data_IF_463928770693
#
_entry.id   IF_463928770693
#
_cell.length_a   1.000
_cell.length_b   1.000
_cell.length_c   1.000
_cell.angle_alpha   90.00
_cell.angle_beta   90.00
_cell.angle_gamma   90.00
#
_symmetry.space_group_name_H-M   'P 1'
#
loop_
_entity.id
_entity.type
_entity.pdbx_description
1 polymer ?
#
# COMPACT_ATOMS: atom_id res chain seq x y z
N UNK A 1 -28.72 -20.35 -12.62
CA UNK A 1 -27.28 -20.06 -12.80
C UNK A 1 -26.79 -18.21 -12.81
N UNK A 2 -26.94 -18.05 -14.11
CA UNK A 2 -26.99 -16.85 -14.29
C UNK A 2 -27.39 -15.66 -13.68
N UNK A 3 -28.79 -15.43 -13.49
CA UNK A 3 -29.22 -15.20 -11.98
C UNK A 3 -28.62 -14.75 -10.76
N UNK A 4 -27.96 -16.26 -9.69
CA UNK A 4 -27.55 -16.25 -8.77
C UNK A 4 -25.87 -15.49 -9.11
N UNK A 5 -25.59 -15.74 -9.97
CA UNK A 5 -24.05 -15.24 -10.45
C UNK A 5 -24.41 -13.79 -9.92
N UNK A 6 -25.23 -13.20 -10.85
CA UNK A 6 -25.60 -11.79 -11.22
C UNK A 6 -26.08 -11.37 -9.67
N UNK A 7 -26.56 -11.93 -9.03
CA UNK A 7 -27.58 -11.76 -7.54
C UNK A 7 -25.99 -11.34 -6.45
N UNK A 8 -24.97 -12.41 -6.66
CA UNK A 8 -24.21 -12.55 -6.06
C UNK A 8 -23.01 -11.39 -6.25
N UNK A 9 -22.57 -10.91 -7.71
CA UNK A 9 -21.87 -9.75 -8.41
C UNK A 9 -22.43 -8.63 -7.97
N UNK A 10 -23.89 -8.40 -7.39
CA UNK A 10 -24.57 -7.06 -6.56
C UNK A 10 -24.70 -7.23 -5.50
N UNK A 11 -24.25 -8.53 -4.75
CA UNK A 11 -23.91 -8.41 -3.03
C UNK A 11 -22.56 -7.38 -3.17
N UNK A 12 -21.90 -8.29 -3.44
CA UNK A 12 -20.02 -8.13 -3.61
C UNK A 12 -19.82 -6.63 -3.87
N UNK A 13 -20.97 -6.20 -4.90
CA UNK A 13 -20.87 -4.60 -4.69
C UNK A 13 -21.53 -3.60 -3.68
N UNK A 14 -21.79 -3.78 -2.56
CA UNK A 14 -22.74 -3.52 -1.82
C UNK A 14 -21.14 -2.91 -0.86
N UNK A 15 -21.30 -1.93 -0.20
CA UNK A 15 -20.09 -1.22 0.82
C UNK A 15 -20.23 -2.67 2.13
N UNK A 16 -18.95 -2.65 2.05
CA UNK A 16 -18.20 -3.27 3.48
C UNK A 16 -17.43 -2.94 4.35
N UNK A 17 -17.68 -2.76 5.33
CA UNK A 17 -16.46 -2.56 6.40
C UNK A 17 -16.53 -0.76 6.76
N UNK A 18 -15.38 -0.36 7.42
CA UNK A 18 -14.89 0.87 7.85
C UNK A 18 -14.50 1.66 7.23
N UNK A 19 -14.71 3.12 6.75
CA UNK A 19 -13.39 3.99 5.96
C UNK A 19 -13.77 5.24 6.14
N UNK A 20 -13.75 6.01 6.81
CA UNK A 20 -13.75 7.13 7.22
C UNK A 20 -12.80 8.09 6.39
N UNK A 21 -13.49 9.18 6.05
CA UNK A 21 -12.46 10.64 5.75
C UNK A 21 -11.97 11.05 6.96
N UNK A 22 -10.79 11.08 6.74
CA UNK A 22 -9.43 11.80 7.73
C UNK A 22 -9.46 13.62 7.61
N UNK A 23 -9.05 13.46 6.39
CA UNK A 23 -8.89 15.15 5.38
C UNK A 23 -9.34 14.88 4.41
N UNK A 24 -9.48 16.27 3.75
CA UNK A 24 -9.00 16.79 1.84
C UNK A 24 -7.96 16.94 1.99
N UNK A 25 -7.03 17.13 0.50
CA UNK A 25 -6.08 17.79 0.07
C UNK A 25 -6.53 18.88 -0.57
N UNK A 26 -5.84 20.08 -0.24
CA UNK A 26 -6.17 20.77 -1.24
C UNK A 26 -6.23 20.67 -2.85
N UNK A 27 -7.25 21.25 -3.49
CA UNK A 27 -7.52 20.76 -4.87
C UNK A 27 -5.95 21.01 -5.47
N UNK A 28 -5.11 22.38 -5.07
CA UNK A 28 -3.53 22.54 -6.03
C UNK A 28 -2.56 21.30 -5.12
N UNK A 29 -3.22 20.84 -4.51
CA UNK A 29 -2.27 19.02 -4.52
C UNK A 29 -2.46 18.29 -5.38
N UNK A 30 -1.70 18.22 -6.39
CA UNK A 30 -1.93 17.44 -7.39
C UNK A 30 -0.67 16.13 -7.33
N UNK A 31 -1.56 15.21 -8.26
CA UNK A 31 -0.81 13.69 -7.46
C UNK A 31 -0.32 13.12 -6.48
N UNK A 32 -0.77 13.28 -5.44
CA UNK A 32 -0.05 12.63 -4.49
C UNK A 32 -0.21 10.94 -4.77
N UNK A 33 1.30 11.12 -4.40
CA UNK A 33 1.19 8.85 -4.64
C UNK A 33 2.43 8.36 -3.13
N UNK A 34 2.60 9.58 -2.42
CA UNK A 34 3.21 9.14 -1.42
C UNK A 34 2.51 9.46 0.16
N UNK A 35 2.57 8.77 1.21
CA UNK A 35 1.64 9.05 2.46
C UNK A 35 2.89 8.37 3.27
N UNK A 36 3.14 9.30 4.36
CA UNK A 36 4.28 8.88 5.92
C UNK A 36 3.37 9.56 6.50
N UNK A 37 3.96 8.94 8.01
CA UNK A 37 3.48 9.70 9.30
C UNK A 37 4.97 10.12 9.96
N UNK A 38 4.82 11.25 10.65
CA UNK A 38 5.68 12.35 11.22
C UNK A 38 5.77 12.35 12.40
N UNK A 39 6.19 11.68 13.36
CA UNK A 39 6.06 11.93 14.37
C UNK A 39 6.40 13.01 15.76
N UNK A 40 7.56 13.44 14.57
CA UNK A 40 8.45 14.61 15.12
C UNK A 40 7.62 15.94 15.27
N UNK A 41 6.82 15.43 13.76
CA UNK A 41 5.80 16.98 13.96
C UNK A 41 4.47 16.75 14.05
N UNK A 42 4.14 16.03 14.36
CA UNK A 42 2.58 15.23 14.30
C UNK A 42 1.50 15.81 13.41
N UNK A 43 2.90 15.34 12.07
CA UNK A 43 1.78 15.42 10.75
C UNK A 43 1.74 14.32 9.78
N UNK A 44 1.11 14.18 8.67
CA UNK A 44 1.14 13.46 7.62
C UNK A 44 2.28 14.43 6.99
N UNK A 45 3.44 13.43 5.94
CA UNK A 45 4.09 13.07 4.93
C UNK A 45 3.24 13.21 3.63
N UNK A 46 2.89 14.11 2.54
CA UNK A 46 2.88 14.10 1.31
C UNK A 46 3.52 13.87 0.53
N UNK A 47 3.98 12.85 -0.60
CA UNK A 47 4.81 13.23 -1.79
C UNK A 47 3.75 13.44 -3.04
N UNK A 48 4.39 14.08 -3.66
CA UNK A 48 3.76 14.45 -5.14
C UNK A 48 4.24 14.06 -6.35
N UNK A 49 3.91 13.08 -7.67
CA UNK A 49 4.67 12.81 -8.64
C UNK A 49 4.45 14.29 -9.68
N UNK A 50 3.47 14.96 -9.80
CA UNK A 50 3.46 16.04 -10.84
C UNK A 50 4.73 16.62 -10.24
N UNK A 51 4.78 17.65 -9.16
CA UNK A 51 5.53 18.90 -9.12
C UNK A 51 7.05 17.96 -7.92
N UNK A 52 7.04 17.03 -7.83
CA UNK A 52 8.02 16.46 -6.95
C UNK A 52 7.97 17.11 -5.64
N UNK A 53 7.06 17.46 -4.67
CA UNK A 53 6.84 18.20 -3.46
C UNK A 53 6.71 17.02 -2.25
N UNK A 54 7.75 17.43 -1.39
CA UNK A 54 6.88 16.68 0.15
C UNK A 54 6.37 17.85 0.63
N UNK A 55 5.31 17.52 1.16
CA UNK A 55 4.01 18.38 1.61
C UNK A 55 3.52 17.72 3.56
N UNK A 56 3.90 18.73 4.59
CA UNK A 56 3.64 18.66 5.41
C UNK A 56 1.86 18.77 5.90
N UNK A 57 0.96 17.74 5.97
CA UNK A 57 -0.43 18.01 6.29
C UNK A 57 -1.01 17.64 7.64
N UNK A 58 -1.33 18.84 7.98
CA UNK A 58 -2.54 18.42 9.72
C UNK A 58 -3.38 17.05 9.09
N UNK A 59 -4.22 17.22 10.64
CA UNK A 59 -5.60 16.39 10.70
C UNK A 59 -6.57 17.49 10.27
N UNK A 60 -6.52 18.75 10.14
CA UNK A 60 -7.68 19.75 9.10
C UNK A 60 -7.26 19.66 7.91
N UNK A 61 -6.24 18.81 7.66
CA UNK A 61 -5.93 19.06 5.86
C UNK A 61 -5.19 20.29 5.25
N UNK A 62 -4.66 20.86 6.44
CA UNK A 62 -3.62 22.50 5.86
C UNK A 62 -2.53 21.72 5.53
N UNK A 63 -1.66 22.47 4.34
CA UNK A 63 -0.44 22.00 3.86
C UNK A 63 0.42 22.86 3.98
N UNK A 64 1.37 22.84 4.16
CA UNK A 64 2.79 23.20 4.20
C UNK A 64 4.04 22.46 3.78
N UNK A 65 4.06 23.14 2.35
CA UNK A 65 5.30 22.80 1.79
C UNK A 65 6.82 22.64 2.26
N UNK A 66 7.43 21.32 2.95
CA UNK A 66 9.02 20.79 3.26
C UNK A 66 9.89 20.85 2.13
N UNK A 67 10.01 20.21 0.92
CA UNK A 67 10.78 19.65 0.32
C UNK A 67 10.14 20.05 -1.55
N UNK A 68 10.60 20.66 -1.82
CA UNK A 68 10.75 20.93 -3.50
C UNK A 68 11.36 20.21 -4.14
N UNK A 69 11.33 19.56 -5.41
CA UNK A 69 12.61 19.14 -6.19
C UNK A 69 13.17 20.21 -7.07
N UNK A 70 13.59 20.50 -7.03
CA UNK A 70 14.98 21.58 -7.94
C UNK A 70 16.28 21.60 -8.19
N UNK A 71 17.05 22.39 -9.14
CA UNK A 71 17.94 22.22 -9.30
C UNK A 71 19.46 21.68 -8.59
N UNK A 72 19.39 22.07 -7.57
CA UNK A 72 20.37 21.78 -6.27
C UNK A 72 19.88 20.59 -5.81
N UNK A 73 18.65 20.07 -5.46
CA UNK A 73 18.88 18.62 -5.02
C UNK A 73 18.78 17.42 -6.00
N UNK A 74 18.38 17.89 -7.27
CA UNK A 74 18.33 17.04 -8.40
C UNK A 74 17.00 15.68 -8.35
N UNK A 75 15.59 16.07 -7.23
CA UNK A 75 14.69 15.06 -7.02
C UNK A 75 13.84 15.41 -8.53
N UNK A 76 12.99 14.31 -8.60
CA UNK A 76 12.13 14.63 -9.66
C UNK A 76 10.68 14.17 -8.82
N UNK A 77 9.52 13.67 -9.46
CA UNK A 77 8.61 12.96 -9.09
C UNK A 77 8.79 12.10 -8.03
N UNK A 78 7.98 12.22 -6.37
CA UNK A 78 8.12 11.91 -5.24
C UNK A 78 6.88 10.51 -5.29
N UNK A 79 7.65 9.21 -5.36
CA UNK A 79 6.90 8.13 -5.58
C UNK A 79 6.60 7.14 -4.17
N UNK A 80 7.99 7.43 -2.94
CA UNK A 80 7.14 6.79 -1.29
C UNK A 80 8.35 7.83 -0.63
N UNK A 81 7.86 7.90 0.67
CA UNK A 81 8.57 8.78 1.51
C UNK A 81 8.33 7.79 2.81
N UNK A 82 9.75 7.65 3.33
CA UNK A 82 9.77 6.77 4.78
C UNK A 82 10.55 7.74 5.80
N UNK A 83 10.06 7.78 7.28
CA UNK A 83 10.39 8.63 8.07
C UNK A 83 11.11 7.64 9.14
N UNK A 84 12.73 8.13 9.29
CA UNK A 84 12.87 7.30 10.38
C UNK A 84 13.72 7.85 11.23
N UNK A 85 12.57 8.18 12.38
CA UNK A 85 12.74 9.37 13.45
C UNK A 85 14.31 8.74 14.51
N UNK A 86 14.55 7.07 14.41
CA UNK A 86 15.81 6.85 15.03
C UNK A 86 16.84 7.25 14.77
N UNK A 87 17.06 7.77 13.65
CA UNK A 87 18.54 8.36 12.78
C UNK A 87 18.35 9.96 12.20
N UNK A 88 16.97 10.49 12.52
CA UNK A 88 16.52 11.90 12.13
C UNK A 88 16.75 11.92 10.60
N UNK A 89 16.06 10.94 9.84
CA UNK A 89 16.18 11.01 8.47
C UNK A 89 15.33 10.79 7.82
N UNK A 90 14.61 11.61 6.53
CA UNK A 90 13.60 11.55 5.63
C UNK A 90 14.59 10.55 4.48
N UNK A 91 13.85 9.79 4.02
CA UNK A 91 14.11 8.94 3.01
C UNK A 91 12.82 9.51 1.64
N UNK A 92 13.30 9.36 0.61
CA UNK A 92 12.22 9.74 -0.38
C UNK A 92 12.67 9.12 -2.06
N UNK A 93 12.09 8.31 -2.04
CA UNK A 93 12.01 7.42 -3.69
C UNK A 93 11.71 8.65 -4.72
N UNK A 94 12.66 8.78 -5.63
CA UNK A 94 12.41 9.62 -6.53
C UNK A 94 12.87 8.76 -8.19
N UNK A 95 11.90 9.88 -9.01
CA UNK A 95 12.03 9.10 -10.75
C UNK A 95 11.60 10.27 -11.66
N UNK A 96 12.09 10.41 -12.47
CA UNK A 96 12.17 11.28 -13.56
C UNK A 96 11.51 10.29 -14.59
N UNK A 97 10.09 10.80 -14.48
CA UNK A 97 8.63 10.07 -15.27
C UNK A 97 7.89 10.96 -15.74
N UNK A 98 7.29 11.03 -17.32
CA UNK A 98 6.92 12.03 -18.06
C UNK A 98 5.74 12.85 -17.13
N UNK A 99 5.19 12.36 -16.16
CA UNK A 99 4.05 13.23 -15.66
C UNK A 99 5.08 14.12 -14.64
N UNK A 100 5.87 14.68 -14.16
CA UNK A 100 6.97 15.60 -13.49
C UNK A 100 6.79 16.87 -14.51
N UNK A 101 6.42 17.90 -13.33
CA UNK A 101 6.29 19.33 -14.80
C UNK A 101 7.43 19.47 -15.47
N UNK A 102 8.55 19.44 -14.93
CA UNK A 102 9.90 19.85 -15.20
C UNK A 102 10.71 18.72 -15.89
N UNK A 103 9.85 17.55 -16.33
CA UNK A 103 10.30 16.72 -16.60
C UNK A 103 11.26 16.63 -17.82
N UNK A 104 12.71 16.32 -17.83
CA UNK A 104 13.46 16.22 -18.72
C UNK A 104 14.04 15.03 -19.63
N UNK A 105 13.86 15.15 -21.17
CA UNK A 105 14.08 13.66 -22.06
C UNK A 105 15.53 13.07 -21.82
N UNK A 106 16.36 13.72 -21.03
CA UNK A 106 17.57 13.68 -20.73
C UNK A 106 18.13 12.66 -19.25
N UNK A 107 17.08 13.48 -18.65
CA UNK A 107 16.65 12.49 -17.44
C UNK A 107 15.51 10.69 -17.29
N UNK A 108 14.96 10.63 -18.47
CA UNK A 108 14.11 9.51 -18.82
C UNK A 108 14.87 8.07 -17.87
N UNK A 109 14.23 7.79 -17.16
CA UNK A 109 14.37 6.51 -16.43
C UNK A 109 15.28 6.46 -15.82
N UNK A 110 16.01 7.70 -15.07
CA UNK A 110 16.45 8.35 -14.12
C UNK A 110 15.49 7.70 -12.76
N UNK A 111 16.48 7.68 -11.64
CA UNK A 111 15.78 7.21 -10.49
C UNK A 111 16.79 7.02 -9.26
N UNK A 112 16.18 7.52 -7.81
CA UNK A 112 17.52 7.83 -7.19
C UNK A 112 16.67 7.81 -5.91
N UNK A 113 16.93 6.87 -4.77
CA UNK A 113 17.33 7.18 -3.15
C UNK A 113 17.73 8.74 -2.58
N UNK A 114 16.79 9.71 -1.83
CA UNK A 114 17.17 10.80 -1.40
C UNK A 114 17.66 10.74 0.12
N UNK A 115 18.26 11.27 0.62
CA UNK A 115 18.66 11.20 2.02
C UNK A 115 18.61 12.77 2.65
N UNK A 116 17.63 12.71 3.78
CA UNK A 116 17.30 14.30 4.03
C UNK A 116 17.17 13.97 5.77
N UNK A 117 17.97 15.41 6.09
CA UNK A 117 17.63 15.39 7.51
C UNK A 117 16.54 15.46 7.48
N UNK A 118 15.74 14.65 8.96
CA UNK A 118 14.17 15.03 8.84
C UNK A 118 13.80 16.24 10.06
N UNK A 119 14.80 17.00 10.73
CA UNK A 119 14.55 17.95 11.18
C UNK A 119 14.87 19.00 10.31
N UNK A 120 16.11 19.47 9.55
CA UNK A 120 16.30 20.58 8.90
C UNK A 120 16.33 20.29 7.45
N UNK A 121 15.48 19.35 7.07
CA UNK A 121 15.34 18.88 5.67
C UNK A 121 16.53 19.10 4.34
N UNK A 122 17.44 19.19 5.06
CA UNK A 122 18.92 19.70 4.28
C UNK A 122 19.31 18.37 3.49
N UNK A 123 19.39 18.32 2.60
CA UNK A 123 20.14 16.81 1.53
C UNK A 123 20.82 16.66 1.83
N UNK A 124 21.23 15.61 2.38
CA UNK A 124 22.57 14.77 2.67
C UNK A 124 23.19 14.01 1.69
N UNK A 125 22.31 13.31 1.10
CA UNK A 125 23.00 12.16 0.48
C UNK A 125 22.09 12.13 -0.91
N UNK A 126 22.35 11.48 -2.30
CA UNK A 126 21.92 10.92 -3.46
C UNK A 126 22.10 10.01 -3.62
N UNK A 127 21.76 8.92 -3.64
CA UNK A 127 22.06 7.68 -3.93
C UNK A 127 21.38 6.64 -5.37
N UNK A 128 21.97 7.20 -6.15
CA UNK A 128 21.26 7.07 -7.91
C UNK A 128 21.20 5.26 -7.73
N UNK A 129 20.40 4.75 -8.94
CA UNK A 129 20.38 3.43 -9.25
C UNK A 129 21.21 3.55 -10.42
N UNK A 130 21.75 2.19 -10.51
CA UNK A 130 22.40 2.29 -11.80
C UNK A 130 22.24 2.47 -13.67
N UNK A 131 22.90 3.92 -13.77
CA UNK A 131 22.83 4.24 -15.11
C UNK A 131 22.83 3.24 -16.38
N UNK A 132 21.89 1.95 -16.76
CA UNK A 132 22.26 0.85 -17.37
C UNK A 132 21.42 0.88 -18.43
N UNK A 133 20.73 2.32 -19.01
CA UNK A 133 19.81 2.40 -20.15
C UNK A 133 18.53 1.83 -20.10
N UNK A 134 17.86 1.20 -18.67
CA UNK A 134 16.71 0.97 -18.46
C UNK A 134 16.00 1.79 -17.49
N UNK A 135 14.67 2.17 -17.90
CA UNK A 135 13.65 2.76 -17.16
C UNK A 135 13.36 2.24 -15.57
N UNK A 136 14.08 2.62 -14.93
CA UNK A 136 14.09 2.70 -13.23
C UNK A 136 13.16 3.31 -12.72
N UNK A 137 11.96 3.15 -11.56
CA UNK A 137 11.03 3.86 -11.10
C UNK A 137 11.10 3.34 -9.80
N UNK A 138 11.83 3.76 -8.84
CA UNK A 138 11.94 3.51 -7.80
C UNK A 138 11.17 4.21 -7.01
N UNK A 139 9.76 2.78 -6.56
CA UNK A 139 8.78 2.67 -5.68
C UNK A 139 8.88 2.81 -4.29
N UNK A 140 7.82 2.00 -4.10
CA UNK A 140 7.95 1.86 -2.25
C UNK A 140 9.72 1.08 -1.37
N UNK A 141 9.57 1.79 -0.25
CA UNK A 141 10.19 1.62 0.59
C UNK A 141 9.93 0.50 1.83
N UNK A 142 10.79 0.02 2.35
CA UNK A 142 10.88 -0.54 3.50
C UNK A 142 12.47 -0.08 4.36
N UNK A 143 12.45 0.28 6.12
CA UNK A 143 13.64 0.16 6.72
C UNK A 143 13.76 -1.13 7.48
N UNK A 144 14.96 -1.24 7.36
CA UNK A 144 14.90 -2.54 8.03
C UNK A 144 16.05 -2.45 9.73
N UNK A 145 16.04 -3.39 10.26
CA UNK A 145 16.41 -2.83 11.51
C UNK A 145 17.64 -2.24 11.99
N UNK A 146 18.23 -2.60 11.25
CA UNK A 146 20.06 -2.28 10.80
C UNK A 146 20.05 -0.75 10.27
N UNK A 147 18.95 -0.07 9.87
CA UNK A 147 19.27 0.92 8.83
C UNK A 147 18.94 0.79 7.55
N UNK A 148 19.07 -0.71 7.20
CA UNK A 148 19.14 -0.54 5.64
C UNK A 148 17.71 -0.07 5.13
N UNK A 149 18.11 0.38 3.83
CA UNK A 149 16.54 0.84 2.83
C UNK A 149 16.57 -0.33 1.89
N UNK A 150 15.18 -0.97 1.72
CA UNK A 150 15.26 -1.84 0.76
C UNK A 150 13.84 -1.42 -0.18
N UNK A 151 14.00 -1.25 -1.72
CA UNK A 151 13.24 -0.59 -2.57
C UNK A 151 12.95 -1.52 -3.73
N UNK A 152 11.08 -1.51 -3.65
CA UNK A 152 11.30 -1.86 -4.98
C UNK A 152 11.07 -1.15 -6.36
N UNK A 153 11.48 -1.13 -7.15
CA UNK A 153 11.55 -0.90 -8.27
C UNK A 153 9.61 -1.06 -9.26
N UNK A 154 9.22 0.03 -9.58
CA UNK A 154 8.12 0.09 -10.30
C UNK A 154 8.25 -0.69 -11.55
N UNK A 155 9.13 -0.14 -12.33
CA UNK A 155 9.34 -0.50 -13.59
C UNK A 155 9.72 -2.13 -14.29
N UNK A 156 11.10 -2.12 -13.13
CA UNK A 156 11.53 -3.47 -13.67
C UNK A 156 11.28 -4.17 -12.39
N UNK A 157 11.48 -5.37 -12.11
CA UNK A 157 11.24 -6.34 -11.42
C UNK A 157 12.43 -6.72 -10.31
N UNK A 158 12.71 -5.74 -10.09
CA UNK A 158 14.20 -5.64 -8.88
C UNK A 158 13.42 -4.69 -7.71
N UNK A 159 14.11 -5.66 -6.92
CA UNK A 159 14.46 -5.04 -5.56
C UNK A 159 15.93 -4.64 -5.08
N UNK A 160 16.05 -3.50 -4.76
CA UNK A 160 17.35 -2.70 -4.06
C UNK A 160 17.06 -2.61 -3.12
N UNK A 161 18.63 -2.58 -2.34
CA UNK A 161 18.83 -2.41 -1.22
C UNK A 161 20.43 -1.35 -1.29
N UNK A 162 19.93 -0.59 0.02
CA UNK A 162 21.02 0.96 0.67
C UNK A 162 21.19 0.19 1.56
N UNK A 163 22.19 -0.81 1.80
CA UNK A 163 22.97 -0.96 2.90
C UNK A 163 23.17 0.39 4.24
N UNK A 164 23.21 -0.14 5.52
CA UNK A 164 23.63 1.06 6.73
C UNK A 164 24.56 1.32 6.58
N UNK A 165 24.94 3.02 6.98
CA UNK A 165 26.15 3.16 6.15
C UNK A 165 27.06 3.41 4.86
N UNK A 166 26.18 2.90 3.77
CA UNK A 166 27.04 2.44 2.66
C UNK A 166 26.07 3.60 1.98
N UNK A 167 27.04 4.09 0.67
CA UNK A 167 26.63 5.13 -0.18
C UNK A 167 25.86 4.68 -1.16
N UNK A 168 26.15 3.33 -2.30
CA UNK A 168 25.52 2.73 -3.13
C UNK A 168 24.18 1.53 -2.71
N UNK A 169 23.55 1.87 -3.50
CA UNK A 169 22.37 1.07 -3.96
C UNK A 169 22.10 0.17 -5.22
N UNK A 170 22.27 -1.33 -4.22
CA UNK A 170 22.63 -2.57 -5.20
C UNK A 170 21.55 -3.14 -5.25
N UNK A 171 21.58 -4.06 -6.37
CA UNK A 171 20.39 -4.80 -6.99
C UNK A 171 20.57 -6.09 -5.96
N UNK A 172 19.50 -6.58 -5.01
CA UNK A 172 19.54 -7.78 -3.91
C UNK A 172 18.87 -9.16 -4.54
N UNK A 173 17.91 -8.16 -5.56
CA UNK A 173 17.00 -9.58 -6.11
C UNK A 173 16.01 -8.82 -7.31
N UNK A 174 16.20 -10.00 -8.72
CA UNK A 174 15.05 -9.56 -9.60
C UNK A 174 14.42 -10.91 -9.98
N UNK A 175 13.41 -11.04 -10.26
CA UNK A 175 12.49 -12.12 -10.17
C UNK A 175 11.92 -11.78 -12.10
N UNK A 176 11.70 -12.87 -12.53
CA UNK A 176 10.84 -12.83 -13.57
C UNK A 176 9.92 -13.26 -13.50
N UNK A 177 9.19 -13.33 -12.66
CA UNK A 177 8.08 -14.11 -11.95
C UNK A 177 7.10 -12.78 -11.53
N UNK A 178 7.79 -11.53 -11.35
CA UNK A 178 7.04 -10.02 -10.84
C UNK A 178 7.13 -9.23 -12.66
N UNK A 179 6.19 -8.49 -12.48
CA UNK A 179 6.50 -7.44 -13.63
C UNK A 179 6.08 -5.82 -12.97
N UNK A 180 5.03 -5.46 -11.80
CA UNK A 180 4.88 -4.46 -11.62
C UNK A 180 4.48 -4.22 -10.08
N UNK A 181 5.81 -3.99 -9.49
CA UNK A 181 5.67 -4.18 -7.96
C UNK A 181 5.22 -2.61 -7.51
N UNK A 182 4.58 -2.48 -6.29
CA UNK A 182 3.83 -1.83 -6.18
C UNK A 182 3.70 -1.47 -4.42
N UNK A 183 4.09 -2.65 -4.07
CA UNK A 183 4.71 -2.28 -2.12
C UNK A 183 5.26 -3.42 -1.64
N UNK A 184 6.12 -2.87 -0.61
CA UNK A 184 6.98 -3.38 0.19
C UNK A 184 6.74 -3.32 1.46
N UNK A 185 6.74 -4.58 2.55
CA UNK A 185 6.67 -4.78 3.63
C UNK A 185 7.52 -5.40 4.47
N UNK A 186 8.36 -5.24 5.51
CA UNK A 186 8.98 -6.42 6.18
C UNK A 186 8.66 -6.79 7.39
N UNK A 187 9.22 -7.99 7.88
CA UNK A 187 8.90 -8.28 9.36
C UNK A 187 9.96 -7.41 10.15
N UNK A 188 9.82 -7.01 11.46
CA UNK A 188 10.12 -6.24 12.19
C UNK A 188 11.99 -6.75 12.50
N UNK A 189 12.02 -7.71 12.51
CA UNK A 189 13.45 -8.96 12.19
C UNK A 189 14.15 -8.78 11.40
N UNK A 190 13.83 -8.18 9.89
CA UNK A 190 14.18 -8.11 8.95
C UNK A 190 14.70 -8.89 8.25
N UNK A 191 14.22 -10.45 8.68
CA UNK A 191 14.40 -11.78 8.19
C UNK A 191 13.32 -12.09 6.50
N UNK A 192 12.57 -11.25 6.88
CA UNK A 192 11.90 -11.59 5.73
C UNK A 192 11.07 -9.95 5.08
N UNK A 193 10.89 -10.03 3.69
CA UNK A 193 10.37 -8.80 2.94
C UNK A 193 8.96 -9.63 2.59
N UNK A 194 8.00 -8.93 1.98
CA UNK A 194 6.75 -8.88 1.48
C UNK A 194 6.83 -7.77 0.44
N UNK A 195 6.94 -8.65 -1.17
CA UNK A 195 6.63 -7.60 -2.09
C UNK A 195 5.84 -8.02 -3.04
N UNK A 196 4.98 -6.87 -2.68
CA UNK A 196 3.21 -6.78 -3.73
C UNK A 196 3.27 -6.65 -5.30
N UNK A 197 3.04 -7.30 -6.11
CA UNK A 197 2.75 -7.17 -7.30
C UNK A 197 1.71 -6.89 -7.89
N UNK A 198 1.18 -5.92 -8.79
CA UNK A 198 0.06 -5.71 -9.07
C UNK A 198 -0.91 -6.85 -9.56
N UNK A 199 0.07 -7.83 -10.58
CA UNK A 199 -0.24 -8.77 -11.44
C UNK A 199 -0.41 -10.20 -10.80
N UNK A 200 1.07 -10.19 -10.16
CA UNK A 200 1.20 -11.70 -10.05
C UNK A 200 1.69 -11.82 -8.30
N UNK A 201 0.45 -11.02 -7.50
CA UNK A 201 0.36 -11.18 -6.19
C UNK A 201 1.51 -11.12 -5.03
N UNK A 202 2.09 -11.76 -4.05
CA UNK A 202 2.28 -11.21 -3.10
C UNK A 202 3.89 -12.15 -3.40
N UNK A 203 5.30 -12.01 -3.43
CA UNK A 203 6.07 -12.60 -3.03
C UNK A 203 6.99 -12.18 -1.48
N UNK A 204 7.08 -13.73 -1.10
CA UNK A 204 7.77 -13.63 0.01
C UNK A 204 9.06 -13.75 -0.04
N UNK A 205 10.07 -12.89 0.15
CA UNK A 205 11.45 -12.59 0.22
C UNK A 205 12.51 -13.42 1.96
N UNK A 206 12.69 -14.37 2.14
CA UNK A 206 13.62 -14.67 2.94
C UNK A 206 15.38 -13.44 2.69
N UNK A 207 15.45 -12.85 3.30
CA UNK A 207 16.47 -12.07 3.22
C UNK A 207 18.01 -13.02 4.03
N UNK A 208 18.05 -13.66 4.81
CA UNK A 208 19.04 -14.61 4.82
C UNK A 208 19.24 -15.46 4.82
N UNK A 209 18.21 -16.68 4.50
CA UNK A 209 18.14 -17.63 3.15
C UNK A 209 18.63 -17.25 1.59
N UNK A 210 18.37 -15.90 1.36
CA UNK A 210 18.41 -15.70 -0.21
C UNK A 210 17.36 -16.51 -1.45
N UNK A 211 16.24 -16.61 -0.76
CA UNK A 211 15.01 -17.48 -1.73
C UNK A 211 13.73 -16.40 -1.64
N UNK A 212 13.29 -16.55 -2.42
CA UNK A 212 11.99 -16.14 -2.98
C UNK A 212 11.13 -16.96 -2.97
N UNK A 213 9.70 -16.90 -2.71
CA UNK A 213 8.87 -18.01 -3.38
C UNK A 213 7.77 -17.37 -2.79
N UNK A 214 5.83 -17.54 -3.45
CA UNK A 214 4.86 -17.05 -3.48
C UNK A 214 4.61 -16.94 -2.27
N UNK A 215 3.85 -15.95 -1.48
CA UNK A 215 3.11 -16.02 -0.85
C UNK A 215 2.11 -17.42 -0.63
N UNK A 216 2.13 -18.26 0.48
CA UNK A 216 0.83 -19.13 0.92
C UNK A 216 -0.60 -18.61 0.93
N UNK A 217 -1.54 -18.95 -0.09
CA UNK A 217 -2.88 -18.20 0.19
C UNK A 217 -3.95 -19.85 0.15
N UNK A 218 -4.80 -19.28 0.73
CA UNK A 218 -6.24 -20.08 0.36
C UNK A 218 -6.39 -19.97 -1.17
N UNK A 219 -6.93 -21.03 -1.84
CA UNK A 219 -7.55 -21.25 -3.28
C UNK A 219 -8.13 -20.16 -3.86
N UNK A 220 -8.75 -19.94 -2.72
CA UNK A 220 -9.60 -18.82 -3.48
C UNK A 220 -9.83 -17.56 -3.18
N UNK A 221 -8.51 -17.17 -2.39
CA UNK A 221 -8.26 -15.82 -2.63
C UNK A 221 -7.04 -15.08 -3.62
N UNK A 222 -8.00 -13.74 -4.46
CA UNK A 222 -7.01 -12.67 -5.14
C UNK A 222 -6.47 -12.39 -4.53
N UNK A 223 -5.34 -12.34 -5.03
CA UNK A 223 -3.95 -11.57 -5.04
C UNK A 223 -3.55 -10.14 -5.81
N UNK A 224 -4.60 -10.70 -7.29
CA UNK A 224 -4.37 -9.33 -8.27
C UNK A 224 -4.80 -7.79 -7.67
N UNK A 225 -4.83 -6.69 -8.45
CA UNK A 225 -4.68 -5.86 -8.38
C UNK A 225 -4.16 -5.34 -7.31
N UNK A 226 -3.54 -5.47 -6.46
CA UNK A 226 -2.16 -4.65 -5.37
C UNK A 226 -1.54 -3.46 -5.93
N UNK A 227 -2.34 -2.64 -5.15
CA UNK A 227 -1.82 -0.89 -5.30
C UNK A 227 -0.69 -0.60 -3.94
N UNK A 228 -1.17 -1.29 -2.53
CA UNK A 228 -0.13 -1.15 -1.60
C UNK A 228 -0.29 -2.43 -0.88
N UNK A 229 0.69 -2.63 0.12
CA UNK A 229 0.76 -3.41 1.00
C UNK A 229 1.44 -3.19 2.34
N UNK A 230 1.26 -3.02 3.82
CA UNK A 230 1.90 -3.32 5.09
C UNK A 230 2.37 -4.14 5.52
N UNK A 231 2.58 -3.85 6.77
CA UNK A 231 2.70 -4.97 7.70
C UNK A 231 2.19 -4.43 9.22
N UNK A 232 1.11 -5.18 9.93
CA UNK A 232 0.87 -4.16 11.14
C UNK A 232 0.29 -5.91 12.06
N UNK A 233 1.26 -6.28 12.78
CA UNK A 233 0.70 -7.11 14.11
C UNK A 233 1.00 -8.56 13.05
N UNK A 234 1.98 -8.62 12.88
CA UNK A 234 2.23 -9.92 11.75
C UNK A 234 0.43 -10.28 10.90
N UNK A 235 0.21 -9.19 10.37
CA UNK A 235 -0.78 -9.55 9.39
C UNK A 235 -0.39 -8.58 8.42
N UNK A 236 -0.72 -8.88 6.99
CA UNK A 236 -0.39 -7.83 5.56
C UNK A 236 -1.64 -7.26 5.58
N UNK A 237 -1.69 -5.77 5.40
CA UNK A 237 -2.91 -4.84 5.16
C UNK A 237 -2.36 -4.70 3.33
N UNK A 238 -3.51 -4.96 2.73
CA UNK A 238 -3.26 -4.63 1.25
C UNK A 238 -4.28 -4.56 0.75
N UNK A 239 -4.16 -3.11 -0.18
CA UNK A 239 -4.87 -1.84 -0.68
C UNK A 239 -5.06 -2.78 -2.16
N UNK A 240 -6.05 -2.71 -2.60
CA UNK A 240 -6.69 -3.56 -4.36
C UNK A 240 -7.25 -2.96 -4.83
N UNK A 241 -6.63 -2.22 -6.03
CA UNK A 241 -7.33 -1.08 -6.66
C UNK A 241 -7.83 -1.74 -8.32
N UNK A 242 -6.71 -2.88 -8.73
CA UNK A 242 -7.01 -3.03 -10.05
C UNK A 242 -7.78 -4.28 -10.53
N UNK A 243 -9.18 -4.30 -9.31
CA UNK A 243 -10.13 -5.20 -9.14
C UNK A 243 -10.86 -4.62 -9.34
N UNK A 244 -12.35 -4.95 -9.26
CA UNK A 244 -13.63 -4.48 -8.94
C UNK A 244 -14.32 -5.97 -7.86
N UNK A 245 -14.90 -5.76 -6.73
CA UNK A 245 -14.68 -4.46 -6.25
C UNK A 245 -13.41 -3.66 -5.49
N UNK A 246 -12.75 -2.76 -5.77
CA UNK A 246 -11.93 -2.10 -4.99
C UNK A 246 -12.56 -2.51 -3.17
N UNK A 247 -10.97 -2.47 -2.30
CA UNK A 247 -10.85 -2.92 -1.00
C UNK A 247 -9.54 -3.02 -0.82
N UNK A 248 -9.54 -2.83 0.72
CA UNK A 248 -8.59 -3.09 1.38
C UNK A 248 -9.03 -4.39 2.63
N UNK A 249 -7.86 -4.96 2.86
CA UNK A 249 -7.69 -6.43 3.38
C UNK A 249 -6.59 -7.05 4.42
N UNK A 250 -7.28 -7.20 5.35
CA UNK A 250 -5.97 -7.65 6.57
C UNK A 250 -5.81 -9.46 6.08
N UNK A 251 -4.60 -9.69 5.97
CA UNK A 251 -4.10 -11.30 5.99
C UNK A 251 -3.39 -11.54 6.94
N UNK A 252 -4.04 -12.39 7.73
CA UNK A 252 -3.49 -13.08 9.17
C UNK A 252 -2.18 -14.39 8.79
N UNK A 253 -0.75 -13.69 8.58
CA UNK A 253 0.24 -15.07 8.23
C UNK A 253 0.17 -15.88 9.99
N UNK A 254 0.52 -16.63 9.48
CA UNK A 254 1.24 -18.29 10.37
C UNK A 254 2.18 -17.60 11.02
N UNK A 255 2.70 -18.35 11.71
CA UNK A 255 3.93 -17.91 12.89
C UNK A 255 5.19 -17.50 11.87
N UNK A 256 5.33 -18.34 10.72
CA UNK A 256 6.54 -18.11 9.86
C UNK A 256 6.80 -16.90 9.25
N UNK A 257 5.27 -16.32 8.76
CA UNK A 257 5.13 -15.52 7.91
C UNK A 257 5.09 -15.70 6.35
N UNK A 258 5.18 -17.18 6.15
CA UNK A 258 4.95 -17.56 4.67
C UNK A 258 3.70 -17.91 4.25
N UNK A 259 2.31 -18.01 4.89
CA UNK A 259 1.15 -18.51 4.54
C UNK A 259 0.23 -17.74 5.44
N UNK A 260 -0.85 -17.09 4.44
CA UNK A 260 -2.44 -16.21 5.22
C UNK A 260 -3.09 -17.69 5.67
N UNK A 261 -3.22 -17.49 6.96
CA UNK A 261 -3.86 -18.53 7.56
C UNK A 261 -5.55 -17.69 7.80
N UNK A 262 -5.60 -16.59 7.83
CA UNK A 262 -7.43 -15.80 7.81
C UNK A 262 -7.00 -14.94 6.71
N UNK A 263 -7.81 -14.16 6.49
CA UNK A 263 -8.38 -13.43 5.28
C UNK A 263 -9.65 -12.25 6.07
N UNK A 264 -9.67 -10.98 6.17
CA UNK A 264 -10.48 -10.08 6.76
C UNK A 264 -10.74 -8.40 5.91
N UNK A 265 -11.43 -8.66 5.34
CA UNK A 265 -12.25 -7.30 4.28
C UNK A 265 -12.09 -6.26 5.49
N UNK A 266 -11.14 -5.12 5.47
CA UNK A 266 -11.47 -3.63 6.33
C UNK A 266 -12.53 -3.19 5.72
N UNK A 267 -12.15 -2.45 4.25
CA UNK A 267 -12.76 -1.77 3.47
C UNK A 267 -13.36 -2.32 1.97
N UNK A 268 -14.40 -2.43 1.64
CA UNK A 268 -15.10 -2.78 -0.09
C UNK A 268 -15.88 -1.79 -0.55
N UNK A 269 -15.68 -2.18 -2.16
CA UNK A 269 -16.79 -1.43 -2.30
C UNK A 269 -17.08 0.39 -1.44
N UNK A 270 -16.67 1.08 -1.14
CA UNK A 270 -16.98 2.39 -0.28
C UNK A 270 -17.00 3.05 -1.03
N UNK A 271 -18.06 4.00 -1.04
CA UNK A 271 -18.27 5.03 -1.69
C UNK A 271 -17.55 6.29 -2.09
N UNK A 272 -16.66 6.46 -1.79
CA UNK A 272 -15.30 7.06 -1.92
C UNK A 272 -14.02 6.35 -2.81
N UNK A 273 -14.44 5.28 -2.81
CA UNK A 273 -13.37 4.59 -3.69
C UNK A 273 -12.99 4.83 -5.13
N UNK A 274 -11.99 5.57 -6.03
CA UNK A 274 -11.87 5.46 -7.08
C UNK A 274 -10.40 5.30 -7.24
N UNK A 275 -10.00 4.23 -7.26
CA UNK A 275 -8.74 3.79 -7.12
C UNK A 275 -7.87 4.07 -5.87
N UNK A 276 -8.13 3.83 -4.70
CA UNK A 276 -7.89 3.68 -3.99
C UNK A 276 -6.18 3.43 -4.03
N UNK A 277 -5.22 4.19 -2.86
CA UNK A 277 -4.15 3.62 -3.46
C UNK A 277 -3.19 3.67 -2.08
N UNK A 278 -1.99 4.34 -2.29
CA UNK A 278 -0.78 4.84 -1.18
C UNK A 278 -1.06 5.14 0.15
N UNK A 279 -0.51 4.01 1.40
CA UNK A 279 -0.97 4.53 2.91
C UNK A 279 0.06 4.81 3.73
N UNK A 280 -0.26 4.66 4.31
CA UNK A 280 0.54 4.61 5.96
C UNK A 280 -0.12 4.11 7.24
N UNK A 281 0.71 3.58 7.88
CA UNK A 281 0.13 2.46 9.44
C UNK A 281 0.22 3.80 10.17
N UNK A 282 -0.36 4.43 11.16
CA UNK A 282 -0.19 5.11 12.37
C UNK A 282 -1.12 4.63 13.43
N UNK A 283 0.14 3.94 14.39
CA UNK A 283 -0.91 2.68 15.25
C UNK A 283 -1.62 2.15 15.08
N UNK A 284 -3.18 1.78 15.38
CA UNK A 284 -4.06 0.34 15.06
C UNK A 284 -4.61 1.26 13.75
N UNK A 285 -4.45 1.81 12.81
CA UNK A 285 -5.28 2.75 11.64
C UNK A 285 -4.07 3.09 10.39
N UNK A 286 -5.00 2.43 9.49
CA UNK A 286 -4.32 2.72 7.89
C UNK A 286 -5.17 3.84 7.44
N UNK A 287 -4.28 5.08 7.06
CA UNK A 287 -4.76 6.26 6.58
C UNK A 287 -3.94 5.63 5.39
N UNK A 288 -4.84 5.99 3.85
CA UNK A 288 -4.40 5.82 2.58
C UNK A 288 -5.46 6.53 1.36
N UNK A 289 -4.89 7.13 0.65
CA UNK A 289 -5.84 8.12 -0.60
C UNK A 289 -7.25 7.32 -1.28
N UNK A 290 -8.37 7.64 -0.99
CA UNK A 290 -9.84 7.46 -1.46
C UNK A 290 -9.69 7.44 -2.92
N UNK A 291 -8.65 8.11 -3.98
CA UNK A 291 -8.64 8.40 -5.37
C UNK A 291 -7.14 8.69 -5.41
N UNK A 292 -7.18 8.04 -7.28
CA UNK A 292 -5.59 8.11 -7.41
C UNK A 292 -5.76 8.78 -8.91
N UNK A 293 -4.97 10.29 -9.04
CA UNK A 293 -4.94 10.99 -10.20
C UNK A 293 -4.01 10.53 -11.29
N UNK A 294 -3.88 9.56 -11.01
CA UNK A 294 -2.95 9.08 -12.15
C UNK A 294 -3.72 7.81 -13.02
N UNK A 295 -4.58 8.04 -13.10
CA UNK A 295 -5.35 7.33 -14.18
C UNK A 295 -5.44 8.53 -15.09
N UNK A 296 -5.35 7.02 -16.18
CA UNK A 296 -5.05 8.03 -17.64
C UNK A 296 -7.05 8.45 -18.39
N UNK A 297 -6.78 9.42 -18.53
CA UNK A 297 -8.26 10.03 -19.28
C UNK A 297 -8.81 10.54 -18.09
N UNK A 298 -8.70 11.08 -17.12
CA UNK A 298 -9.18 11.68 -16.00
C UNK A 298 -9.79 13.32 -16.85
N UNK A 299 -11.03 13.79 -17.12
CA UNK A 299 -11.38 14.97 -17.48
C UNK A 299 -11.79 15.97 -16.27
N UNK A 300 -12.09 15.85 -15.12
CA UNK A 300 -11.73 16.23 -14.05
C UNK A 300 -10.98 15.98 -13.32
N UNK A 301 -9.48 16.63 -11.92
CA UNK A 301 -9.09 16.70 -11.19
C UNK A 301 -9.81 16.92 -10.27
N UNK A 302 -10.08 15.99 -9.31
CA UNK A 302 -10.82 16.42 -7.86
C UNK A 302 -9.93 16.19 -6.90
N UNK A 303 -10.21 16.94 -5.65
CA UNK A 303 -9.36 16.92 -4.16
C UNK A 303 -9.50 15.56 -3.66
N UNK A 304 -8.06 15.05 -3.09
CA UNK A 304 -7.81 13.46 -2.83
C UNK A 304 -8.53 13.65 -1.45
N UNK A 305 -9.22 12.71 -1.08
CA UNK A 305 -9.21 12.20 0.31
C UNK A 305 -8.26 11.14 0.96
N UNK A 306 -8.18 11.93 1.79
CA UNK A 306 -7.97 10.91 2.47
C UNK A 306 -8.32 9.67 3.89
N UNK A 307 -8.50 8.42 3.61
CA UNK A 307 -9.77 7.57 4.32
C UNK A 307 -9.09 7.13 5.38
N UNK A 308 -9.37 6.66 6.64
CA UNK A 308 -8.93 6.42 7.96
C UNK A 308 -9.83 4.88 8.01
N UNK A 309 -8.91 3.60 8.57
CA UNK A 309 -9.66 2.55 8.37
C UNK A 309 -8.59 1.88 9.76
N UNK A 310 -9.80 1.79 10.58
CA UNK A 310 -9.18 0.75 11.79
C UNK A 310 -8.55 -1.03 11.51
N UNK A 311 -7.51 -1.08 11.52
CA UNK A 311 -7.13 -2.30 11.34
C UNK A 311 -7.25 -3.46 12.34
N UNK A 312 -7.73 -3.00 13.41
CA UNK A 312 -8.14 -4.37 14.72
C UNK A 312 -9.80 -4.79 14.89
N UNK A 313 -10.38 -3.99 13.46
CA UNK A 313 -11.81 -3.88 13.88
C UNK A 313 -12.34 -5.27 13.31
N UNK A 314 -13.30 -5.25 14.48
CA UNK A 314 -13.28 -7.26 15.17
C UNK A 314 -14.72 -7.55 14.48
N UNK A 315 -15.44 -7.07 13.65
CA UNK A 315 -16.26 -7.88 13.20
C UNK A 315 -15.72 -9.19 12.02
N UNK A 316 -16.09 -9.92 12.40
CA UNK A 316 -15.37 -11.50 11.46
C UNK A 316 -17.34 -11.10 10.32
N UNK A 317 -16.27 -11.29 9.09
CA UNK A 317 -17.37 -11.37 8.14
C UNK A 317 -17.84 -13.09 8.37
N UNK A 318 -19.13 -13.12 8.40
CA UNK A 318 -19.66 -14.27 8.17
C UNK A 318 -19.86 -14.33 6.40
N UNK A 319 -19.29 -14.92 5.53
CA UNK A 319 -18.90 -15.80 5.14
C UNK A 319 -20.59 -15.18 4.21
N UNK A 320 -21.07 -14.98 3.02
CA UNK A 320 -22.26 -15.71 2.42
C UNK A 320 -22.68 -17.37 2.78
N UNK A 321 -21.87 -18.22 2.46
CA UNK A 321 -21.81 -19.17 2.89
C UNK A 321 -22.18 -20.03 4.11
N UNK A 322 -21.71 -18.93 4.86
CA UNK A 322 -21.85 -19.60 6.58
C UNK A 322 -22.81 -18.40 7.23
N UNK A 323 -23.27 -17.33 6.36
CA UNK A 323 -24.98 -16.56 6.34
C UNK A 323 -25.56 -17.66 6.36
N UNK A 324 -25.65 -18.18 4.77
CA UNK A 324 -26.94 -19.38 4.32
C UNK A 324 -26.87 -20.47 5.35
N UNK A 325 -25.90 -21.16 5.72
CA UNK A 325 -25.08 -21.76 6.90
C UNK A 325 -26.03 -22.00 8.58
N UNK A 326 -25.91 -20.57 8.52
CA UNK A 326 -26.51 -20.37 9.72
C UNK A 326 -27.96 -20.37 9.62
N UNK A 327 -28.79 -19.70 8.63
CA UNK A 327 -29.67 -19.23 8.22
C UNK A 327 -30.42 -20.56 8.10
N UNK A 328 -30.06 -21.83 7.77
CA UNK A 328 -30.36 -22.77 7.44
C UNK A 328 -30.56 -23.36 9.08
N UNK A 329 -29.58 -23.27 9.79
CA UNK A 329 -29.47 -23.93 11.10
C UNK A 329 -30.73 -23.37 11.82
N UNK A 330 -31.11 -21.83 11.70
CA UNK A 330 -32.06 -21.32 12.17
C UNK A 330 -33.38 -21.86 12.46
N UNK A 331 -33.46 -22.11 10.36
CA UNK A 331 -34.87 -22.74 10.06
C UNK A 331 -34.70 -24.12 10.34
N UNK A 332 -34.12 -24.91 10.68
CA UNK A 332 -33.87 -26.14 11.06
C UNK A 332 -34.49 -26.54 12.92
N UNK A 333 -33.82 -25.40 13.41
CA UNK A 333 -34.51 -25.13 14.94
C UNK A 333 -35.56 -24.97 15.18
N UNK A 334 -35.99 -24.31 14.28
CA UNK A 334 -37.52 -23.36 14.35
C UNK A 334 -38.73 -24.92 14.01
N UNK A 335 -38.16 -25.73 12.93
CA UNK A 335 -38.79 -26.78 12.82
C UNK A 335 -38.52 -28.02 14.02
N UNK A 336 -37.52 -28.36 14.34
CA UNK A 336 -37.54 -28.92 16.03
C UNK A 336 -38.71 -28.65 16.69
N UNK A 337 -38.37 -27.33 17.28
CA UNK A 337 -39.12 -26.98 18.16
C UNK A 337 -40.94 -27.51 18.07
N UNK A 338 -41.18 -26.69 16.58
CA UNK A 338 -42.46 -26.93 16.79
C UNK A 338 -42.61 -28.29 16.22
N UNK A 339 -41.72 -29.74 15.84
CA UNK A 339 -42.21 -31.09 16.36
C UNK A 339 -42.45 -31.96 17.49
N UNK A 340 -42.29 -30.63 18.24
CA UNK A 340 -42.18 -30.74 20.10
C UNK A 340 -43.34 -30.63 20.36
N UNK A 341 -43.82 -29.67 20.44
CA UNK A 341 -44.74 -29.15 20.48
C UNK A 341 -46.40 -29.66 20.36
N UNK A 342 -46.48 -30.22 19.18
CA UNK A 342 -47.91 -31.05 18.20
C UNK A 342 -47.65 -32.17 18.90
N UNK A 343 -46.93 -33.00 19.40
CA UNK A 343 -46.70 -34.05 20.14
C UNK A 343 -46.66 -33.96 21.57
N UNK A 344 -47.70 -33.33 22.52
CA UNK A 344 -47.99 -34.14 23.60
C UNK A 344 -49.76 -34.20 23.87
N UNK A 345 -49.96 -35.95 24.42
CA UNK A 345 -51.38 -35.73 24.42
C UNK A 345 -52.16 -35.12 25.21
#
# INVERSE_FOLDING_TARGET
>A
VYDYVNDLMAKAAEPLGESEPAFTLPENVLMPEALAWDESRQKFLVGTVAEGSVLAVDKDGKVTELISANDENGMWSVFDLLVDPARNRLWVSSAATPVFSRFSAVDKGRSALFEFNLETLELIHRHPVPVDGRPHILGSMALGPEGDIYLADRALPILYRKAAGEAKVEAVMASADMVSLRGIAMQPDGGIIYLGDREMGIMVVDIKGSRAVKLATPATLNLGGIDGIYLWNNNLIVIQNGISPQRVMRLELDQSGTQVVSVRPLAVAQPEFDFPSFGTVVDDDLYYFASSQMVAGAEDVKPVTVLRTALDASDDLVKPDMKWFLEQKAKNAEKGDKSNEDNQP
#
